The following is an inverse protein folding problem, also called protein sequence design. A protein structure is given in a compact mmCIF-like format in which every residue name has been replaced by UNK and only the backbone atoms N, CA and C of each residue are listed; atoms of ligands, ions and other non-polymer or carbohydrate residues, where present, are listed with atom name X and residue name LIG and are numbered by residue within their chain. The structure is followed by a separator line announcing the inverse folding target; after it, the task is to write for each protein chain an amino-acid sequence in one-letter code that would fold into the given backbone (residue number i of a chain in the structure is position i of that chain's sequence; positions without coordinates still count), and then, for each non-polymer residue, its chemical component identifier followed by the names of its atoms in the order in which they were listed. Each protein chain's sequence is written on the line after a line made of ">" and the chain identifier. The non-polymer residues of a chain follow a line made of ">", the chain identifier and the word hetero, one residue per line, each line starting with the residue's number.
data_IF_583446421506
#
_entry.id   IF_583446421506
#
_cell.length_a   1.000
_cell.length_b   1.000
_cell.length_c   1.000
_cell.angle_alpha   90.00
_cell.angle_beta   90.00
_cell.angle_gamma   90.00
#
_symmetry.space_group_name_H-M   'P 1'
#
loop_
_entity.id
_entity.type
_entity.pdbx_description
1 polymer ?
#
# COMPACT_ATOMS: atom_id res chain seq x y z
N UNK A 1 -5.95 11.76 -0.83
CA UNK A 1 -7.13 10.64 -1.34
C UNK A 1 -8.06 9.68 -0.46
N UNK A 2 -8.92 8.92 -1.11
CA UNK A 2 -9.68 7.88 0.13
C UNK A 2 -8.73 6.78 -0.41
N UNK A 3 -9.71 5.61 0.89
CA UNK A 3 -9.32 4.45 0.67
C UNK A 3 -9.67 3.88 -0.62
N UNK A 4 -10.50 3.84 -1.34
CA UNK A 4 -11.48 3.53 -2.41
C UNK A 4 -10.34 3.75 -3.47
N UNK A 5 -10.24 5.33 -3.40
CA UNK A 5 -9.08 5.52 -4.66
C UNK A 5 -7.50 4.45 -4.75
N UNK A 6 -7.33 5.18 -3.18
CA UNK A 6 -6.13 3.98 -2.74
C UNK A 6 -5.96 2.69 -3.55
N UNK A 7 -7.41 2.05 -3.28
CA UNK A 7 -7.29 0.71 -3.63
C UNK A 7 -7.66 0.51 -5.21
N UNK A 8 -8.54 1.28 -5.73
CA UNK A 8 -8.41 1.01 -7.43
C UNK A 8 -7.04 2.04 -7.80
N UNK A 9 -6.03 2.64 -7.56
CA UNK A 9 -5.05 2.77 -7.72
C UNK A 9 -4.15 1.74 -7.94
N UNK A 10 -4.31 1.04 -6.40
CA UNK A 10 -3.51 -0.51 -6.32
C UNK A 10 -3.83 -2.00 -7.42
N UNK A 11 -5.28 -1.89 -7.78
CA UNK A 11 -5.93 -2.72 -7.91
C UNK A 11 -5.05 -2.69 -9.84
N UNK A 12 -4.86 -1.81 -9.76
CA UNK A 12 -4.66 -1.16 -11.16
C UNK A 12 -3.20 -1.36 -11.30
N UNK A 13 -2.50 -1.46 -10.64
CA UNK A 13 -0.92 -1.53 -10.24
C UNK A 13 -0.52 -2.97 -10.22
N UNK A 14 -1.66 -3.58 -10.35
CA UNK A 14 -1.62 -5.17 -10.02
C UNK A 14 -1.31 -5.55 -9.17
N UNK A 15 -1.99 -4.64 -7.74
CA UNK A 15 -2.13 -5.37 -6.15
C UNK A 15 -3.25 -6.13 -6.52
N UNK A 16 -3.17 -7.30 -5.64
CA UNK A 16 -4.52 -7.80 -5.18
C UNK A 16 -4.89 -7.89 -3.89
N UNK A 17 -6.46 -7.63 -3.76
CA UNK A 17 -7.14 -7.76 -1.94
C UNK A 17 -6.96 -9.17 -1.57
N UNK A 18 -6.54 -8.84 -0.38
CA UNK A 18 -7.08 -10.25 0.11
C UNK A 18 -8.10 -10.22 1.25
N UNK A 19 -7.64 -11.60 2.13
CA UNK A 19 -9.28 -11.94 2.63
C UNK A 19 -10.01 -10.58 3.87
N UNK A 20 -8.46 -9.72 4.23
CA UNK A 20 -8.47 -9.28 5.48
C UNK A 20 -8.69 -7.45 4.86
N UNK A 21 -8.95 -7.55 3.49
CA UNK A 21 -8.72 -6.05 2.93
C UNK A 21 -7.45 -5.20 3.27
N UNK A 22 -6.70 -5.92 2.53
CA UNK A 22 -5.22 -5.27 2.89
C UNK A 22 -4.80 -5.68 0.89
N UNK A 23 -4.20 -5.07 0.55
CA UNK A 23 -3.36 -5.22 -1.19
C UNK A 23 -2.46 -5.75 -0.92
N UNK A 24 -1.92 -7.03 -1.83
CA UNK A 24 -1.00 -7.89 -1.85
C UNK A 24 -0.05 -7.61 -3.29
N UNK A 25 1.37 -7.48 -3.18
CA UNK A 25 1.91 -8.19 -4.73
C UNK A 25 2.97 -8.20 -4.33
N UNK A 26 3.30 -9.43 -5.42
CA UNK A 26 5.09 -9.91 -4.79
C UNK A 26 5.60 -9.29 -6.06
N UNK A 27 6.87 -9.27 -5.43
CA UNK A 27 8.58 -8.13 -5.81
C UNK A 27 9.49 -9.69 -5.76
N UNK A 28 10.48 -8.76 -6.69
CA UNK A 28 11.64 -9.66 -6.83
C UNK A 28 12.52 -9.77 -4.82
N UNK A 29 11.86 -9.08 -4.42
CA UNK A 29 12.87 -9.15 -3.20
C UNK A 29 11.35 -9.19 -2.26
N UNK A 30 10.31 -9.84 -2.27
CA UNK A 30 9.20 -10.29 -1.81
C UNK A 30 8.38 -10.41 -1.92
N UNK A 31 7.03 -10.45 -1.16
CA UNK A 31 5.70 -10.64 -0.78
C UNK A 31 5.47 -8.56 -0.66
N UNK A 32 5.19 -8.03 -1.04
CA UNK A 32 4.73 -6.83 -0.28
C UNK A 32 3.11 -6.60 0.35
N UNK A 33 3.40 -5.92 0.83
CA UNK A 33 1.32 -5.24 1.06
C UNK A 33 1.28 -3.89 1.61
N UNK A 34 0.13 -3.44 1.25
CA UNK A 34 -0.34 -1.88 1.60
C UNK A 34 -1.64 -2.60 2.79
N UNK A 35 -1.36 -2.15 4.03
CA UNK A 35 -2.12 -2.32 5.14
C UNK A 35 -3.34 -1.27 4.89
N UNK A 36 -4.40 -1.69 4.68
CA UNK A 36 -5.25 -0.39 4.56
C UNK A 36 -5.91 -0.31 5.97
N UNK A 37 -5.87 0.89 6.66
CA UNK A 37 -6.93 1.52 8.11
C UNK A 37 -7.66 2.82 7.34
N UNK A 38 -8.71 3.03 8.56
CA UNK A 38 -9.12 4.09 8.35
C UNK A 38 -8.64 5.85 7.81
N UNK A 39 -7.34 5.40 8.24
CA UNK A 39 -6.83 6.95 7.89
C UNK A 39 -5.75 6.67 7.33
N UNK A 40 -4.66 6.00 7.18
CA UNK A 40 -3.89 5.85 6.66
C UNK A 40 -3.69 4.37 5.95
N UNK A 41 -2.63 4.46 4.99
CA UNK A 41 -1.73 3.21 4.79
C UNK A 41 -0.46 2.58 5.33
N UNK A 42 -0.09 1.37 4.89
CA UNK A 42 1.28 1.50 5.18
C UNK A 42 1.63 0.17 4.33
N UNK A 43 2.89 0.42 3.89
CA UNK A 43 3.62 -0.02 3.14
C UNK A 43 4.72 -1.46 4.15
N UNK A 44 4.46 -2.78 3.59
CA UNK A 44 5.23 -3.26 4.53
C UNK A 44 5.46 -4.79 3.79
N UNK A 45 6.69 -5.03 3.81
CA UNK A 45 7.21 -6.34 3.76
C UNK A 45 7.05 -8.32 4.13
N UNK A 46 6.76 -9.14 3.93
CA UNK A 46 6.79 -10.20 4.49
C UNK A 46 8.04 -10.35 4.87
N UNK A 47 8.15 -10.72 5.95
CA UNK A 47 9.66 -11.72 6.86
C UNK A 47 9.15 -13.16 7.14
N UNK A 48 10.12 -13.51 7.71
CA UNK A 48 9.79 -14.84 8.51
C UNK A 48 9.42 -14.36 10.18
N UNK A 49 9.15 -13.42 10.56
CA UNK A 49 8.92 -12.97 11.62
C UNK A 49 7.64 -12.09 11.41
N UNK A 50 7.09 -12.08 10.44
CA UNK A 50 5.91 -11.17 10.09
C UNK A 50 5.82 -10.29 9.18
N UNK A 51 5.10 -8.77 9.26
CA UNK A 51 5.10 -7.85 8.27
C UNK A 51 5.82 -6.88 8.81
N UNK A 52 7.05 -6.47 7.99
CA UNK A 52 8.14 -4.88 8.62
C UNK A 52 7.62 -3.71 8.06
N UNK A 53 7.13 -3.41 8.63
CA UNK A 53 7.15 -1.56 7.98
C UNK A 53 8.28 -1.19 7.16
N UNK A 54 8.02 -0.38 5.54
CA UNK A 54 8.75 0.12 5.11
C UNK A 54 8.10 1.64 4.79
N UNK A 55 7.23 2.11 4.83
CA UNK A 55 6.70 3.14 4.74
C UNK A 55 5.17 3.15 5.24
N UNK A 56 4.70 4.02 5.60
CA UNK A 56 3.56 4.56 6.07
C UNK A 56 3.06 6.10 5.29
N UNK A 57 1.51 6.46 5.48
CA UNK A 57 0.86 7.94 4.91
C UNK A 57 -0.62 8.47 5.59
N UNK A 58 -0.75 9.16 6.05
CA UNK A 58 -2.14 9.12 6.06
C UNK A 58 -2.60 9.27 4.94
N UNK A 59 -3.76 9.22 4.58
CA UNK A 59 -4.81 9.15 3.46
C UNK A 59 -4.82 10.58 2.87
N UNK A 60 -5.03 11.90 3.65
CA UNK A 60 -5.13 12.90 3.55
C UNK A 60 -3.98 13.78 2.78
N UNK A 61 -3.03 12.95 3.50
CA UNK A 61 -1.63 13.21 2.53
C UNK A 61 -0.98 12.35 1.47
N UNK A 62 -1.53 11.08 1.18
CA UNK A 62 -1.39 10.59 0.04
C UNK A 62 -1.82 11.07 -1.24
N UNK A 63 -1.36 10.99 -2.42
CA UNK A 63 -1.00 11.89 -4.03
C UNK A 63 -0.92 10.96 -4.74
N UNK A 64 -1.63 10.97 -6.01
CA UNK A 64 -0.48 10.59 -7.33
C UNK A 64 -0.06 11.77 -8.08
N UNK A 65 1.12 11.25 -8.32
CA UNK A 65 2.12 12.01 -8.62
C UNK A 65 2.17 12.11 -10.35
N UNK A 66 2.45 12.86 -11.31
CA UNK A 66 2.18 13.18 -12.48
C UNK A 66 2.46 12.08 -13.78
N UNK A 67 3.66 11.05 -13.05
CA UNK A 67 3.77 10.13 -14.00
C UNK A 67 2.69 8.71 -13.03
N UNK A 68 1.72 8.58 -12.36
CA UNK A 68 0.90 7.63 -11.96
C UNK A 68 1.11 6.91 -10.97
N UNK A 69 2.88 7.84 -9.64
CA UNK A 69 2.90 6.83 -9.03
C UNK A 69 2.41 7.16 -7.00
N UNK A 70 2.04 6.55 -6.72
CA UNK A 70 2.39 6.62 -5.44
C UNK A 70 3.05 7.67 -4.50
N UNK A 71 2.63 9.03 -3.80
CA UNK A 71 3.56 9.70 -2.76
C UNK A 71 3.05 10.10 -2.09
N UNK A 72 3.19 10.93 -0.90
CA UNK A 72 3.43 11.02 0.44
C UNK A 72 3.43 9.90 1.26
N UNK A 73 4.00 8.89 1.09
CA UNK A 73 4.49 8.08 2.72
C UNK A 73 5.96 7.94 2.73
N UNK A 74 5.87 8.08 3.86
CA UNK A 74 7.39 8.47 5.04
C UNK A 74 7.83 7.20 5.57
N UNK A 75 9.30 6.76 6.13
CA UNK A 75 9.53 5.88 6.44
C UNK A 75 10.02 5.75 7.93
#
# INVERSE_FOLDING_TARGET
>A
MTRDELTAWATRNGWALDRWGHLKKEFDNGTHRLKLSRIAARHEISTPFGWARLASGYLKNLHLTADGKLAGMNR
#
